data_IF_749446702738
#
_entry.id   IF_749446702738
#
_cell.length_a   1.000
_cell.length_b   1.000
_cell.length_c   1.000
_cell.angle_alpha   90.00
_cell.angle_beta   90.00
_cell.angle_gamma   90.00
#
_symmetry.space_group_name_H-M   'P 1'
#
loop_
_entity.id
_entity.type
_entity.pdbx_description
1 polymer ?
#
# COMPACT_ATOMS: atom_id res chain seq x y z
N UNK A 1 -11.81 -5.44 -42.02
CA UNK A 1 -12.55 -6.68 -41.14
C UNK A 1 -11.74 -6.63 -39.81
N UNK A 2 -12.59 -6.74 -38.60
CA UNK A 2 -12.23 -7.08 -37.09
C UNK A 2 -12.09 -7.86 -37.08
N UNK A 3 -11.30 -9.17 -36.31
CA UNK A 3 -11.57 -10.53 -36.09
C UNK A 3 -12.47 -10.56 -34.75
N UNK A 4 -12.78 -11.67 -34.59
CA UNK A 4 -14.05 -11.82 -33.66
C UNK A 4 -13.32 -11.55 -32.50
N UNK A 5 -14.15 -10.64 -31.87
CA UNK A 5 -13.58 -10.51 -30.46
C UNK A 5 -12.77 -11.54 -29.37
N UNK A 6 -11.67 -11.72 -29.33
CA UNK A 6 -11.29 -12.73 -28.69
C UNK A 6 -12.03 -12.90 -27.20
N UNK A 7 -11.94 -13.95 -26.94
CA UNK A 7 -12.60 -14.02 -26.13
C UNK A 7 -12.12 -13.75 -24.60
N UNK A 8 -12.69 -12.98 -23.34
CA UNK A 8 -11.85 -12.10 -22.32
C UNK A 8 -10.88 -14.04 -21.85
N UNK A 9 -10.00 -13.86 -21.76
CA UNK A 9 -9.17 -14.83 -21.14
C UNK A 9 -9.10 -15.29 -19.91
N UNK A 10 -9.05 -16.35 -19.14
CA UNK A 10 -9.28 -16.80 -17.92
C UNK A 10 -8.22 -16.57 -17.44
N UNK A 11 -8.56 -15.50 -15.75
CA UNK A 11 -7.06 -15.33 -15.06
C UNK A 11 -6.41 -16.36 -15.02
N UNK A 12 -5.32 -16.44 -14.79
CA UNK A 12 -4.08 -17.56 -14.63
C UNK A 12 -3.88 -17.54 -13.15
N UNK A 13 -2.59 -18.53 -12.81
CA UNK A 13 -2.20 -18.42 -11.57
C UNK A 13 -1.60 -17.05 -11.41
N UNK A 14 -1.13 -17.04 -9.96
CA UNK A 14 -0.10 -15.46 -9.65
C UNK A 14 0.59 -15.13 -10.60
N UNK A 15 0.56 -14.28 -10.67
CA UNK A 15 1.64 -13.30 -11.84
C UNK A 15 1.80 -14.05 -13.39
N UNK A 16 1.41 -14.68 -14.00
CA UNK A 16 1.28 -15.40 -14.92
C UNK A 16 0.48 -14.85 -15.91
N UNK A 17 -0.72 -13.91 -15.82
CA UNK A 17 -1.40 -13.31 -16.76
C UNK A 17 -1.22 -12.88 -17.47
N UNK A 18 -1.99 -12.66 -19.20
CA UNK A 18 -1.03 -12.42 -20.16
C UNK A 18 -0.86 -10.62 -20.22
N UNK A 19 -1.03 -9.82 -19.62
CA UNK A 19 -0.45 -8.46 -18.94
C UNK A 19 -1.28 -7.33 -19.79
N UNK A 20 -2.71 -7.63 -19.60
CA UNK A 20 -3.53 -6.46 -20.14
C UNK A 20 -4.12 -5.50 -18.85
N UNK A 21 -3.13 -4.87 -18.56
CA UNK A 21 -2.99 -3.88 -17.41
C UNK A 21 -3.88 -2.41 -17.43
N UNK A 22 -4.36 -1.93 -16.65
CA UNK A 22 -5.20 -0.69 -16.65
C UNK A 22 -3.80 0.28 -16.44
N UNK A 23 -4.73 1.97 -16.35
CA UNK A 23 -3.68 2.88 -16.42
C UNK A 23 -2.60 2.46 -15.12
N UNK A 24 -1.41 2.79 -15.53
CA UNK A 24 -0.10 3.04 -14.31
C UNK A 24 0.59 4.20 -14.69
N UNK A 25 0.64 4.57 -13.26
CA UNK A 25 0.83 5.85 -12.91
C UNK A 25 2.80 5.66 -12.31
N UNK A 26 3.86 5.75 -13.18
CA UNK A 26 5.04 5.19 -12.47
C UNK A 26 6.06 5.94 -12.74
N UNK A 27 6.53 6.88 -11.36
CA UNK A 27 7.22 8.05 -11.11
C UNK A 27 6.22 9.66 -11.48
N UNK A 28 5.13 9.31 -11.36
CA UNK A 28 3.96 10.51 -11.37
C UNK A 28 4.10 11.70 -10.08
N UNK A 29 3.92 12.67 -10.46
CA UNK A 29 3.88 13.05 -9.73
C UNK A 29 2.13 14.11 -10.16
N UNK A 30 1.81 14.21 -8.80
CA UNK A 30 0.41 15.23 -8.50
C UNK A 30 -0.51 15.05 -10.18
N UNK A 31 -0.66 13.92 -10.69
CA UNK A 31 -2.11 13.44 -11.46
C UNK A 31 -2.74 12.66 -10.75
N UNK A 32 -4.31 12.80 -12.01
CA UNK A 32 -5.56 12.59 -11.46
C UNK A 32 -5.90 11.60 -12.84
N UNK A 33 -7.39 10.59 -12.03
CA UNK A 33 -8.31 10.26 -12.97
C UNK A 33 -9.09 10.48 -12.56
N UNK A 34 -10.72 10.42 -13.15
CA UNK A 34 -11.86 11.24 -12.66
C UNK A 34 -12.89 10.30 -13.35
N UNK A 35 -14.05 9.77 -13.30
CA UNK A 35 -15.43 9.22 -13.84
C UNK A 35 -14.53 8.09 -14.91
N UNK A 36 -13.85 7.23 -14.75
CA UNK A 36 -13.57 6.31 -15.30
C UNK A 36 -13.58 4.80 -14.97
N UNK A 37 -13.60 3.96 -15.68
CA UNK A 37 -14.59 3.10 -15.60
C UNK A 37 -13.91 1.82 -16.39
N UNK A 38 -13.00 0.79 -15.93
CA UNK A 38 -11.97 -0.20 -16.64
C UNK A 38 -12.78 -1.28 -16.30
N UNK A 39 -12.31 -1.94 -17.48
CA UNK A 39 -13.21 -3.41 -17.53
C UNK A 39 -11.76 -4.12 -18.14
N UNK A 40 -12.43 -5.61 -17.88
CA UNK A 40 -11.75 -6.68 -17.91
C UNK A 40 -9.84 -6.46 -17.88
N UNK A 41 -9.08 -5.50 -17.34
CA UNK A 41 -8.10 -5.47 -17.19
C UNK A 41 -7.74 -7.08 -16.13
N UNK A 42 -6.59 -7.41 -16.35
CA UNK A 42 -5.72 -8.30 -15.38
C UNK A 42 -5.32 -7.68 -14.20
N UNK A 43 -4.91 -6.47 -13.97
CA UNK A 43 -4.84 -5.49 -12.97
C UNK A 43 -5.35 -4.26 -13.71
N UNK A 44 -6.08 -3.50 -12.51
CA UNK A 44 -6.51 -2.62 -12.78
C UNK A 44 -5.74 -1.28 -13.02
N UNK A 45 -6.40 -0.26 -11.84
CA UNK A 45 -5.20 1.33 -11.90
C UNK A 45 -4.07 1.27 -10.87
N UNK A 46 -3.12 1.29 -11.34
CA UNK A 46 -1.53 1.41 -10.49
C UNK A 46 -0.93 2.78 -10.51
N UNK A 47 0.16 2.26 -9.62
CA UNK A 47 0.66 3.17 -8.85
C UNK A 47 2.14 2.22 -8.64
N UNK A 48 2.93 3.09 -8.94
CA UNK A 48 4.44 2.79 -8.50
C UNK A 48 5.55 3.74 -8.69
N UNK A 49 6.31 4.32 -6.96
CA UNK A 49 7.29 5.36 -7.21
C UNK A 49 6.02 6.63 -7.47
N UNK A 50 5.00 6.90 -7.07
CA UNK A 50 4.83 8.27 -7.34
C UNK A 50 3.85 8.57 -6.18
N UNK A 51 3.46 9.63 -6.21
CA UNK A 51 3.40 10.94 -5.21
C UNK A 51 1.98 12.23 -5.66
N UNK A 52 0.66 12.00 -4.85
CA UNK A 52 -0.03 13.20 -4.51
C UNK A 52 -1.01 12.76 -5.84
N UNK A 53 -1.65 11.40 -6.29
CA UNK A 53 -2.04 11.13 -7.10
C UNK A 53 -3.65 10.75 -6.48
N UNK A 54 -4.46 11.33 -7.79
CA UNK A 54 -6.02 10.92 -6.89
C UNK A 54 -6.78 10.51 -8.14
N UNK A 55 -7.44 9.17 -7.56
CA UNK A 55 -8.49 8.79 -8.43
C UNK A 55 -9.84 8.68 -7.93
N UNK A 56 -10.57 9.57 -8.46
CA UNK A 56 -12.24 9.68 -7.61
C UNK A 56 -13.32 9.27 -8.89
N UNK A 57 -14.25 8.97 -8.31
CA UNK A 57 -15.59 8.04 -9.04
C UNK A 57 -15.02 6.98 -10.19
N UNK A 58 -13.86 6.43 -9.78
CA UNK A 58 -13.59 5.16 -10.42
C UNK A 58 -13.70 3.96 -10.15
N UNK A 59 -14.60 2.97 -11.35
CA UNK A 59 -14.52 1.80 -11.16
C UNK A 59 -13.95 0.99 -11.91
N UNK A 60 -13.36 -0.69 -11.16
CA UNK A 60 -12.73 -1.64 -11.85
C UNK A 60 -13.48 -3.28 -12.12
N UNK A 61 -13.96 -3.53 -12.85
CA UNK A 61 -15.28 -4.38 -13.11
C UNK A 61 -14.52 -5.50 -14.10
N UNK A 62 -15.93 -6.47 -14.54
CA UNK A 62 -15.79 -7.54 -15.44
C UNK A 62 -14.92 -8.68 -14.82
N UNK A 63 -14.30 -9.22 -15.58
CA UNK A 63 -13.83 -10.90 -15.00
C UNK A 63 -12.77 -10.58 -13.84
N UNK A 64 -12.44 -12.12 -13.45
CA UNK A 64 -11.75 -12.14 -12.18
C UNK A 64 -10.47 -11.79 -12.66
N UNK A 65 -9.77 -11.17 -11.70
CA UNK A 65 -8.61 -9.98 -11.90
C UNK A 65 -7.57 -10.72 -10.97
N UNK A 66 -6.90 -9.90 -11.21
CA UNK A 66 -5.60 -10.25 -10.01
C UNK A 66 -5.20 -9.21 -8.88
N UNK A 67 -4.82 -8.07 -9.36
CA UNK A 67 -4.99 -6.71 -8.73
C UNK A 67 -5.99 -5.75 -9.68
N UNK A 68 -6.88 -5.11 -8.29
CA UNK A 68 -7.89 -3.80 -8.42
C UNK A 68 -7.22 -2.57 -8.59
N UNK A 69 -7.20 -2.41 -7.23
CA UNK A 69 -5.83 -1.09 -7.57
C UNK A 69 -4.41 -1.59 -7.01
N UNK A 70 -3.41 -1.19 -7.60
CA UNK A 70 -1.91 -1.80 -7.03
C UNK A 70 -1.72 0.02 -6.66
N UNK A 71 -1.03 -0.20 -5.49
CA UNK A 71 0.07 1.36 -4.82
C UNK A 71 1.25 0.14 -4.50
N UNK A 72 2.20 0.05 -5.52
CA UNK A 72 3.57 -0.53 -5.11
C UNK A 72 4.25 0.53 -4.76
N UNK A 73 5.41 -0.23 -4.23
CA UNK A 73 6.30 0.36 -3.36
C UNK A 73 6.42 2.35 -3.49
N UNK A 74 6.91 2.78 -2.51
CA UNK A 74 7.08 3.82 -2.49
C UNK A 74 6.26 5.09 -3.37
N UNK A 75 4.98 4.43 -2.92
CA UNK A 75 3.69 5.71 -3.86
C UNK A 75 3.07 5.89 -2.46
N UNK A 76 3.19 7.17 -2.36
CA UNK A 76 2.54 8.12 -1.04
C UNK A 76 1.81 9.02 -1.28
N UNK A 77 1.10 9.61 -0.62
CA UNK A 77 0.11 10.76 -0.36
C UNK A 77 -1.41 10.81 -1.58
N UNK A 78 -1.60 9.42 -1.40
CA UNK A 78 -2.29 8.25 -2.66
C UNK A 78 -3.61 9.11 -2.26
N UNK A 79 -4.75 9.55 -2.61
CA UNK A 79 -6.13 9.54 -2.81
C UNK A 79 -6.46 8.45 -3.80
N UNK A 80 -7.80 7.92 -2.78
CA UNK A 80 -8.40 6.86 -4.03
C UNK A 80 -10.11 6.87 -3.48
N UNK A 81 -11.04 7.99 -4.16
CA UNK A 81 -11.86 8.19 -3.32
C UNK A 81 -13.30 7.80 -4.51
N UNK A 82 -14.92 7.46 -3.90
CA UNK A 82 -15.73 7.22 -4.51
C UNK A 82 -15.74 6.51 -5.12
N UNK A 83 -14.94 5.03 -5.11
CA UNK A 83 -14.38 3.92 -6.12
C UNK A 83 -15.67 2.88 -5.58
N UNK A 84 -15.47 1.58 -6.99
CA UNK A 84 -16.53 0.62 -7.02
C UNK A 84 -15.84 -0.60 -7.76
N UNK A 85 -15.31 -1.42 -6.88
CA UNK A 85 -15.03 -2.83 -7.07
C UNK A 85 -16.18 -4.12 -7.10
N UNK A 86 -16.98 -4.04 -8.41
CA UNK A 86 -17.96 -5.12 -8.57
C UNK A 86 -17.38 -6.76 -8.55
N UNK A 87 -18.71 -7.30 -8.37
CA UNK A 87 -18.47 -8.89 -8.25
C UNK A 87 -18.29 -9.00 -9.65
N UNK A 88 -16.82 -10.08 -9.54
CA UNK A 88 -15.74 -10.61 -10.66
C UNK A 88 -17.29 -11.50 -11.58
N UNK A 89 -16.88 -10.58 -13.44
CA UNK A 89 -18.61 -11.73 -14.16
C UNK A 89 -17.66 -13.08 -14.06
N UNK A 90 -16.56 -13.99 -13.58
CA UNK A 90 -15.86 -15.06 -14.09
C UNK A 90 -15.51 -15.41 -12.24
N UNK A 91 -15.71 -16.44 -12.45
CA UNK A 91 -14.79 -17.33 -10.88
C UNK A 91 -13.35 -16.74 -10.70
N UNK A 92 -12.52 -16.89 -9.86
CA UNK A 92 -11.22 -16.90 -9.67
C UNK A 92 -10.81 -17.88 -9.59
N UNK A 93 -9.45 -17.75 -10.55
CA UNK A 93 -9.17 -19.04 -10.89
C UNK A 93 -8.73 -19.77 -9.50
N UNK A 94 -8.81 -21.35 -9.98
CA UNK A 94 -7.68 -22.04 -9.12
C UNK A 94 -6.36 -21.74 -8.56
N UNK A 95 -6.04 -21.35 -7.01
CA UNK A 95 -4.84 -21.07 -6.55
C UNK A 95 -4.47 -19.75 -7.23
N UNK A 96 -5.06 -18.77 -7.71
CA UNK A 96 -4.92 -17.07 -8.21
C UNK A 96 -5.69 -16.76 -6.49
N UNK A 97 -5.02 -15.31 -6.58
CA UNK A 97 -5.21 -14.46 -5.25
C UNK A 97 -5.80 -13.41 -6.26
N UNK A 98 -6.81 -12.71 -6.07
CA UNK A 98 -7.50 -11.13 -5.70
C UNK A 98 -7.23 -10.65 -4.53
N UNK A 99 -6.68 -9.50 -4.37
CA UNK A 99 -6.10 -8.51 -4.17
C UNK A 99 -6.40 -7.00 -3.50
N UNK A 100 -7.60 -6.83 -4.59
CA UNK A 100 -8.75 -5.69 -4.19
C UNK A 100 -8.09 -4.29 -4.10
N UNK A 101 -7.78 -3.62 -2.88
CA UNK A 101 -6.76 -2.62 -2.46
C UNK A 101 -5.71 -2.60 -2.19
N UNK A 102 -4.38 -3.19 -2.80
CA UNK A 102 -3.53 -3.44 -2.63
C UNK A 102 -2.51 -2.00 -2.05
N UNK A 103 -1.52 -2.25 -1.10
CA UNK A 103 -0.75 -1.77 -0.62
C UNK A 103 0.65 -1.59 -0.37
N UNK A 104 1.76 -1.65 -0.85
CA UNK A 104 2.90 -2.32 -0.88
C UNK A 104 4.06 -1.73 -0.37
N UNK A 105 5.30 -1.68 0.10
CA UNK A 105 6.65 -1.38 0.97
C UNK A 105 6.61 -0.05 0.63
N UNK A 106 6.91 0.75 2.11
CA UNK A 106 7.48 1.76 1.67
C UNK A 106 6.71 3.03 1.48
N UNK A 107 5.53 2.89 0.88
CA UNK A 107 4.14 3.36 1.16
C UNK A 107 3.86 4.26 2.06
N UNK A 108 3.23 5.70 2.24
CA UNK A 108 2.90 6.59 3.18
C UNK A 108 1.56 7.59 2.99
N UNK A 109 1.09 7.43 3.86
CA UNK A 109 0.07 8.59 4.02
C UNK A 109 -1.35 8.15 2.25
N UNK A 110 -1.88 7.12 2.24
CA UNK A 110 -2.34 6.66 1.12
C UNK A 110 -3.74 6.26 1.80
N UNK A 111 -4.93 7.30 0.90
CA UNK A 111 -6.30 7.11 1.83
C UNK A 111 -6.89 6.69 0.46
N UNK A 112 -8.38 5.54 0.85
CA UNK A 112 -9.25 5.03 0.05
C UNK A 112 -10.30 5.29 0.95
N UNK A 113 -10.99 6.27 0.72
CA UNK A 113 -12.69 6.42 1.02
C UNK A 113 -13.42 5.55 0.10
N UNK A 114 -15.17 6.27 1.07
CA UNK A 114 -16.03 6.31 0.39
C UNK A 114 -15.93 5.02 -0.60
N UNK A 115 -16.03 3.90 -1.02
CA UNK A 115 -15.96 2.47 -1.69
C UNK A 115 -16.94 1.31 -1.35
N UNK A 116 -17.35 0.56 -2.68
CA UNK A 116 -17.71 -0.26 -2.35
C UNK A 116 -17.19 -1.92 -3.39
N UNK A 117 -16.82 -2.91 -2.34
CA UNK A 117 -15.98 -3.67 -3.22
C UNK A 117 -15.70 -5.00 -3.06
N UNK A 118 -15.60 -6.13 -3.67
CA UNK A 118 -15.00 -7.12 -3.86
C UNK A 118 -13.72 -7.77 -3.59
N UNK A 119 -13.00 -8.31 -2.92
CA UNK A 119 -11.69 -8.12 -2.51
C UNK A 119 -10.90 -8.54 -0.92
N UNK A 120 -10.43 -8.26 -0.54
CA UNK A 120 -9.67 -7.89 0.77
C UNK A 120 -8.93 -5.79 0.61
N UNK A 121 -8.81 -5.73 1.84
CA UNK A 121 -7.64 -4.67 2.38
C UNK A 121 -6.34 -5.23 2.68
N UNK A 122 -5.67 -5.32 0.35
CA UNK A 122 -4.43 -5.92 1.05
C UNK A 122 -3.17 -4.81 1.40
N UNK A 123 -2.67 -5.00 1.93
CA UNK A 123 -1.57 -4.88 2.49
C UNK A 123 -0.08 -5.91 2.19
N UNK A 124 0.76 -5.66 1.52
CA UNK A 124 1.44 -6.24 1.36
C UNK A 124 3.02 -6.29 2.49
N UNK A 125 3.97 -6.60 2.89
CA UNK A 125 4.67 -6.53 3.52
C UNK A 125 5.97 -5.66 3.40
N UNK A 126 6.66 -4.68 4.18
CA UNK A 126 7.36 -3.59 4.67
C UNK A 126 6.69 -2.39 4.69
N UNK A 127 5.46 -2.47 5.06
CA UNK A 127 4.69 -1.36 5.29
C UNK A 127 4.42 -1.07 7.03
N UNK A 128 5.58 -0.43 7.25
CA UNK A 128 5.68 0.02 8.31
C UNK A 128 5.03 1.54 9.07
N UNK A 129 4.58 2.10 7.87
CA UNK A 129 3.88 3.43 8.02
C UNK A 129 2.59 3.87 7.96
N UNK A 130 1.59 4.84 7.63
CA UNK A 130 0.16 5.15 7.82
C UNK A 130 -0.31 5.00 6.57
N UNK A 131 -1.61 4.47 6.93
CA UNK A 131 -2.61 4.67 5.43
C UNK A 131 -4.10 4.61 6.05
N UNK A 132 -5.05 4.89 5.66
CA UNK A 132 -6.58 5.45 5.78
C UNK A 132 -7.20 4.35 5.07
N UNK A 133 -8.11 3.80 5.12
CA UNK A 133 -9.38 3.11 4.74
C UNK A 133 -10.58 3.46 5.69
N UNK A 134 -11.59 4.38 5.01
CA UNK A 134 -12.85 4.88 5.53
C UNK A 134 -13.87 5.00 4.65
N UNK A 135 -15.22 4.49 5.28
CA UNK A 135 -16.35 4.31 4.97
C UNK A 135 -16.29 3.83 3.12
N UNK A 136 -15.90 2.20 3.77
CA UNK A 136 -16.07 1.39 2.54
C UNK A 136 -17.05 0.22 3.33
N UNK A 137 -17.82 -0.76 2.58
CA UNK A 137 -18.82 -1.23 2.08
C UNK A 137 -16.99 -2.66 1.37
N UNK A 138 -17.58 -3.71 2.05
CA UNK A 138 -16.69 -4.61 1.93
C UNK A 138 -16.96 -6.13 1.62
N UNK A 139 -16.98 -6.82 0.71
CA UNK A 139 -17.72 -8.34 0.72
C UNK A 139 -15.77 -8.68 0.84
N UNK A 140 -15.33 -9.54 1.80
CA UNK A 140 -13.90 -9.40 2.35
C UNK A 140 -13.88 -11.44 1.78
N UNK A 141 -13.78 -11.37 0.55
CA UNK A 141 -13.37 -12.78 0.20
C UNK A 141 -11.54 -13.02 -0.67
N UNK A 142 -10.76 -11.72 -0.80
CA UNK A 142 -9.66 -11.82 -0.84
C UNK A 142 -8.95 -12.34 -0.10
N UNK A 143 -7.37 -12.07 -0.54
CA UNK A 143 -6.03 -12.63 0.52
C UNK A 143 -5.28 -11.11 0.03
N UNK A 144 -4.29 -11.43 1.38
CA UNK A 144 -3.29 -10.52 1.38
C UNK A 144 -2.15 -10.75 1.11
N UNK A 145 -1.05 -10.28 -0.01
CA UNK A 145 0.17 -10.81 -0.56
C UNK A 145 1.17 -11.04 0.30
N UNK A 146 2.80 -10.41 -0.55
CA UNK A 146 3.89 -10.31 0.15
C UNK A 146 4.68 -11.03 0.54
N UNK A 147 5.74 -11.03 0.31
CA UNK A 147 6.97 -12.37 0.91
C UNK A 147 6.72 -12.14 2.10
N UNK A 148 7.17 -13.61 2.41
CA UNK A 148 7.16 -13.61 3.81
C UNK A 148 8.11 -13.12 5.14
N UNK A 149 8.91 -13.06 4.36
CA UNK A 149 10.66 -12.50 5.26
C UNK A 149 10.46 -10.85 4.94
N UNK A 150 9.60 -10.26 4.72
CA UNK A 150 9.98 -8.38 4.16
C UNK A 150 9.50 -7.62 5.06
N UNK A 151 9.00 -8.30 6.52
CA UNK A 151 8.90 -7.54 7.60
C UNK A 151 7.38 -7.56 7.62
N UNK A 152 6.42 -6.35 8.39
CA UNK A 152 5.26 -6.63 8.82
C UNK A 152 4.63 -5.85 7.55
N UNK A 153 3.12 -6.49 7.48
CA UNK A 153 1.72 -6.23 6.54
C UNK A 153 1.62 -4.66 7.00
N UNK A 154 1.64 -3.82 8.09
CA UNK A 154 0.76 -3.02 8.75
C UNK A 154 1.94 -2.20 9.94
N UNK A 155 1.94 -0.63 9.58
CA UNK A 155 2.67 0.01 10.10
C UNK A 155 1.83 0.97 11.67
N UNK A 156 2.64 1.36 12.37
CA UNK A 156 2.11 2.36 12.98
C UNK A 156 0.80 3.31 12.53
N UNK A 157 0.54 3.65 13.15
CA UNK A 157 -1.02 4.37 12.47
C UNK A 157 -1.49 3.79 11.80
N UNK A 158 -1.72 2.80 11.07
CA UNK A 158 -2.82 2.20 10.21
C UNK A 158 -4.41 2.66 10.92
N UNK A 159 -5.13 3.10 10.16
CA UNK A 159 -6.43 3.22 10.73
C UNK A 159 -7.38 2.39 9.14
N UNK A 160 -8.36 2.06 10.52
CA UNK A 160 -9.73 1.29 9.51
C UNK A 160 -10.65 2.17 10.61
N UNK A 161 -11.71 2.97 9.79
CA UNK A 161 -12.65 3.75 10.35
C UNK A 161 -13.92 3.68 9.32
N UNK A 162 -15.22 2.92 10.03
CA UNK A 162 -16.38 2.94 9.47
C UNK A 162 -16.38 2.00 8.04
N UNK A 163 -16.01 0.70 8.61
CA UNK A 163 -15.67 -0.14 7.90
C UNK A 163 -16.78 -1.16 7.86
N UNK A 164 -18.14 -1.34 6.96
CA UNK A 164 -18.88 -2.35 7.08
C UNK A 164 -18.49 -3.54 5.86
N UNK A 165 -18.20 -4.78 7.33
CA UNK A 165 -17.68 -5.85 6.39
C UNK A 165 -18.87 -7.08 5.74
N UNK A 166 -19.20 -7.24 4.99
CA UNK A 166 -20.41 -8.16 3.82
C UNK A 166 -19.65 -9.99 4.33
N UNK A 167 -20.00 -10.68 5.16
CA UNK A 167 -20.08 -11.95 5.11
C UNK A 167 -18.83 -12.44 6.03
N UNK A 168 -18.75 -11.69 7.09
CA UNK A 168 -18.18 -11.89 8.49
C UNK A 168 -16.71 -12.04 8.56
N UNK A 169 -15.77 -12.12 7.24
CA UNK A 169 -14.43 -12.17 7.61
C UNK A 169 -13.77 -11.18 8.31
N UNK A 170 -12.63 -10.95 9.18
CA UNK A 170 -12.44 -10.41 9.15
C UNK A 170 -10.74 -9.93 9.00
N UNK A 171 -10.36 -10.82 8.52
CA UNK A 171 -8.91 -10.35 7.52
C UNK A 171 -8.50 -9.52 6.84
N UNK A 172 -7.39 -8.99 6.94
CA UNK A 172 -6.76 -7.64 6.36
C UNK A 172 -7.96 -6.35 7.13
N UNK A 173 -8.66 -6.52 8.00
CA UNK A 173 -9.52 -4.89 8.03
C UNK A 173 -9.42 -4.93 9.68
N UNK A 174 -9.69 -6.27 10.39
CA UNK A 174 -9.53 -6.00 11.86
C UNK A 174 -8.07 -6.28 12.19
N UNK A 175 -7.35 -5.11 12.66
CA UNK A 175 -6.09 -5.15 12.90
C UNK A 175 -5.65 -5.15 14.27
N UNK A 176 -6.19 -5.17 15.15
CA UNK A 176 -6.28 -4.81 16.59
C UNK A 176 -5.01 -5.43 17.32
N UNK A 177 -4.89 -6.83 16.96
CA UNK A 177 -3.89 -7.97 17.54
C UNK A 177 -2.60 -7.96 16.30
N UNK A 178 -2.76 -7.79 15.31
CA UNK A 178 -1.44 -7.25 14.54
C UNK A 178 -0.47 -6.11 14.19
N UNK A 179 -1.31 -4.73 14.31
CA UNK A 179 -0.70 -3.19 14.01
C UNK A 179 -0.94 -2.41 15.66
N UNK A 180 -0.13 -2.69 16.75
CA UNK A 180 -0.44 -2.14 17.67
C UNK A 180 -0.13 -0.37 17.43
N UNK A 181 -0.93 0.52 17.96
CA UNK A 181 -0.84 1.40 17.31
C UNK A 181 -2.07 1.80 16.01
N UNK A 182 -2.65 0.65 16.06
CA UNK A 182 -3.71 0.93 14.37
C UNK A 182 -4.67 1.54 15.16
N UNK A 183 -5.51 2.18 14.41
CA UNK A 183 -7.03 2.20 14.89
C UNK A 183 -7.86 1.64 14.12
N UNK A 184 -8.83 0.85 14.92
CA UNK A 184 -10.00 0.22 14.50
C UNK A 184 -11.00 1.07 15.09
N UNK A 185 -12.13 2.03 14.36
CA UNK A 185 -13.23 2.66 14.68
C UNK A 185 -14.78 2.45 14.02
N UNK A 186 -15.57 2.09 14.61
CA UNK A 186 -16.96 1.58 13.53
C UNK A 186 -16.88 0.54 12.59
N UNK A 187 -16.12 -0.75 12.64
CA UNK A 187 -15.99 -1.71 12.20
C UNK A 187 -17.24 -2.72 12.34
N UNK A 188 -17.80 -2.84 11.30
CA UNK A 188 -19.22 -3.68 11.51
C UNK A 188 -18.96 -4.67 10.83
N UNK A 189 -20.02 -5.85 11.05
CA UNK A 189 -19.96 -7.26 9.95
C UNK A 189 -19.03 -7.75 10.29
N UNK A 190 -18.68 -8.12 11.29
CA UNK A 190 -17.36 -9.16 11.26
C UNK A 190 -17.66 -9.82 12.48
N UNK A 191 -17.04 -11.53 12.06
CA UNK A 191 -17.39 -12.10 13.55
C UNK A 191 -16.66 -12.03 14.73
N UNK A 192 -15.67 -11.15 14.48
CA UNK A 192 -14.50 -11.07 15.74
C UNK A 192 -13.82 -10.32 15.13
N UNK A 193 -12.13 -10.53 16.12
CA UNK A 193 -11.30 -9.88 15.59
C UNK A 193 -10.47 -10.91 14.60
N UNK A 194 -9.48 -10.68 13.72
CA UNK A 194 -8.88 -11.49 13.08
C UNK A 194 -7.84 -11.54 13.96
N UNK A 195 -7.41 -13.15 14.19
CA UNK A 195 -6.66 -13.81 15.11
C UNK A 195 -5.46 -13.54 14.36
N UNK A 196 -4.19 -13.42 14.68
CA UNK A 196 -2.90 -14.04 14.54
C UNK A 196 -2.43 -15.49 13.98
N UNK A 197 -1.93 -15.94 13.37
CA UNK A 197 -1.47 -17.33 13.54
C UNK A 197 -0.49 -17.99 14.69
N UNK A 198 -0.90 -19.14 15.27
CA UNK A 198 -0.52 -19.64 16.27
C UNK A 198 1.14 -18.90 16.84
N UNK A 199 1.56 -18.21 17.54
CA UNK A 199 2.87 -18.76 17.69
C UNK A 199 3.56 -17.26 17.07
N UNK A 200 3.36 -16.21 16.37
CA UNK A 200 3.71 -15.36 16.35
C UNK A 200 3.86 -14.25 17.47
N UNK A 201 3.49 -14.26 18.90
CA UNK A 201 3.66 -13.21 19.79
C UNK A 201 4.49 -13.90 21.34
N UNK A 202 4.75 -14.91 21.25
CA UNK A 202 5.51 -15.47 22.38
C UNK A 202 6.44 -14.99 22.95
N UNK A 203 7.57 -14.17 21.87
CA UNK A 203 8.56 -13.47 22.52
C UNK A 203 8.98 -11.82 22.75
N UNK A 204 7.96 -10.89 22.07
CA UNK A 204 8.12 -10.21 22.23
C UNK A 204 7.83 -8.96 23.38
N UNK A 205 7.12 -9.50 24.36
CA UNK A 205 6.65 -9.22 25.94
C UNK A 205 7.42 -9.08 27.54
N UNK A 206 8.40 -10.05 27.20
CA UNK A 206 8.88 -10.73 28.25
C UNK A 206 10.56 -10.28 28.49
N UNK A 207 11.29 -9.37 28.16
CA UNK A 207 12.53 -9.18 28.13
C UNK A 207 12.71 -7.67 28.87
N UNK A 208 11.23 -7.15 29.27
CA UNK A 208 11.58 -5.45 29.40
C UNK A 208 11.46 -4.63 31.30
N UNK A 209 11.11 -6.29 31.87
CA UNK A 209 10.77 -5.95 33.32
C UNK A 209 11.62 -6.95 33.95
N UNK A 210 12.79 -6.75 34.59
CA UNK A 210 13.55 -7.45 35.37
C UNK A 210 14.73 -7.17 35.92
N UNK A 211 15.21 -5.48 35.74
CA UNK A 211 16.42 -5.41 36.20
C UNK A 211 16.37 -4.36 37.38
N UNK A 212 16.37 -4.14 38.53
CA UNK A 212 16.62 -2.88 39.12
C UNK A 212 15.35 -2.81 40.21
N UNK A 213 15.76 -3.86 41.34
CA UNK A 213 15.38 -3.25 42.62
C UNK A 213 15.42 -4.46 43.58
N UNK A 214 16.50 -4.85 44.05
CA UNK A 214 17.19 -5.16 45.39
C UNK A 214 18.24 -4.35 45.30
N UNK A 215 18.19 -3.33 46.69
CA UNK A 215 18.21 -3.38 48.25
C UNK A 215 19.30 -3.08 49.03
N UNK A 216 18.84 -1.85 49.65
CA UNK A 216 20.31 -1.29 50.59
C UNK A 216 19.55 0.10 51.28
N UNK A 217 19.63 -0.31 52.53
CA UNK A 217 19.08 0.42 53.63
C UNK A 217 20.84 0.94 54.51
N UNK A 218 20.45 1.90 55.30
CA UNK A 218 21.66 2.25 56.03
C UNK A 218 22.77 2.78 55.86
N UNK A 219 23.63 3.57 55.86
CA UNK A 219 24.01 4.61 56.86
C UNK A 219 24.74 5.66 56.64
N UNK A 220 24.95 6.90 57.43
CA UNK A 220 25.71 7.59 56.66
C UNK A 220 27.43 8.13 57.68
N UNK A 221 28.47 8.41 56.92
CA UNK A 221 29.50 9.18 57.51
C UNK A 221 30.29 9.95 56.69
N UNK A 222 30.79 10.88 57.49
CA UNK A 222 31.33 12.19 56.86
C UNK A 222 32.83 11.91 56.71
N UNK A 223 33.33 12.99 55.61
CA UNK A 223 34.86 13.34 56.16
C UNK A 223 35.45 13.66 54.75
N UNK A 224 35.67 14.86 54.45
CA UNK A 224 36.80 15.77 53.91
C UNK A 224 37.55 15.50 52.74
N UNK A 225 37.46 16.49 51.74
CA UNK A 225 38.59 17.26 51.19
C UNK A 225 39.75 16.41 50.54
N UNK A 226 40.26 16.12 49.25
CA UNK A 226 41.37 17.14 48.35
C UNK A 226 41.11 16.76 47.12
N UNK A 227 41.20 17.76 46.61
CA UNK A 227 42.00 17.53 44.90
C UNK A 227 43.29 16.97 44.62
N UNK A 228 43.80 16.24 42.96
CA UNK A 228 44.54 16.72 42.60
C UNK A 228 44.38 16.60 41.36
N UNK A 229 45.00 17.55 40.67
CA UNK A 229 44.94 17.79 39.15
C UNK A 229 45.82 16.44 38.42
N UNK A 230 45.64 17.07 37.36
CA UNK A 230 46.08 16.53 35.95
C UNK A 230 46.93 15.01 35.93
N UNK A 231 46.18 14.44 35.09
CA UNK A 231 47.30 14.27 33.40
C UNK A 231 46.93 12.63 32.48
N UNK A 232 46.55 13.48 30.98
CA UNK A 232 47.10 12.59 30.10
C UNK A 232 46.60 11.35 29.47
N UNK A 233 45.76 11.59 28.50
CA UNK A 233 45.59 10.96 27.16
C UNK A 233 44.95 9.36 27.27
N UNK A 234 44.84 8.99 25.77
CA UNK A 234 44.86 9.49 24.36
C UNK A 234 43.64 9.38 23.68
N UNK A 235 43.02 9.52 22.32
CA UNK A 235 41.63 9.79 21.63
C UNK A 235 41.01 8.75 21.29
N UNK A 236 39.59 8.74 21.04
CA UNK A 236 38.43 8.23 20.63
C UNK A 236 39.01 8.20 18.80
N UNK A 237 38.98 6.95 18.36
CA UNK A 237 39.11 6.35 17.11
C UNK A 237 38.03 6.66 16.28
N UNK A 238 38.00 7.86 15.23
CA UNK A 238 37.07 7.41 14.23
C UNK A 238 36.67 6.36 13.90
N UNK A 239 35.33 6.01 13.52
CA UNK A 239 34.31 5.00 12.31
C UNK A 239 33.97 5.78 11.62
N UNK A 240 33.87 6.68 10.38
CA UNK A 240 33.49 7.53 9.30
C UNK A 240 34.02 6.99 7.76
N UNK A 241 33.63 5.96 7.58
CA UNK A 241 33.40 5.72 5.63
C UNK A 241 32.59 4.84 5.28
N UNK A 242 31.87 5.12 4.52
CA UNK A 242 31.61 5.94 2.70
C UNK A 242 31.15 6.60 2.31
N UNK A 243 30.48 8.03 2.80
CA UNK A 243 29.37 8.33 1.40
C UNK A 243 30.69 9.57 0.48
N UNK A 244 30.92 8.78 -0.50
CA UNK A 244 31.79 9.89 -1.68
C UNK A 244 31.30 9.70 -3.00
N UNK A 245 31.04 10.13 -4.17
CA UNK A 245 30.91 11.48 -3.96
C UNK A 245 30.80 11.29 -5.91
N UNK A 246 29.82 11.98 -6.08
CA UNK A 246 29.97 12.69 -7.77
C UNK A 246 28.46 13.94 -7.93
N UNK A 247 28.95 15.22 -7.63
CA UNK A 247 28.12 16.42 -8.07
C UNK A 247 29.51 17.44 -8.17
N UNK A 248 29.92 17.77 -9.51
CA UNK A 248 30.18 18.76 -10.08
C UNK A 248 29.95 18.79 -11.68
N UNK A 249 29.02 19.71 -11.72
CA UNK A 249 28.72 19.83 -13.20
C UNK A 249 27.13 20.63 -13.36
N UNK A 250 27.75 22.16 -13.64
CA UNK A 250 27.20 23.18 -14.34
C UNK A 250 25.47 23.69 -13.47
N UNK A 251 25.82 24.90 -12.69
CA UNK A 251 24.66 25.84 -12.83
C UNK A 251 24.46 26.25 -13.85
N UNK A 252 22.74 26.31 -14.73
CA UNK A 252 22.27 26.83 -15.78
C UNK A 252 21.05 27.25 -15.04
N UNK A 253 20.55 28.79 -15.11
CA UNK A 253 18.96 28.93 -14.40
C UNK A 253 18.08 28.50 -15.30
N UNK A 254 16.84 28.53 -14.24
CA UNK A 254 15.64 27.76 -14.66
C UNK A 254 14.43 27.88 -15.68
N UNK A 255 14.98 27.55 -16.72
CA UNK A 255 14.13 27.69 -17.59
C UNK A 255 12.26 27.93 -17.23
N UNK A 256 11.59 28.68 -17.24
CA UNK A 256 10.22 28.66 -16.99
C UNK A 256 9.74 27.85 -17.76
N UNK A 257 9.72 26.64 -17.49
CA UNK A 257 8.60 25.28 -18.23
C UNK A 257 6.92 26.00 -17.62
N UNK A 258 6.15 26.31 -18.39
CA UNK A 258 4.75 26.34 -18.35
C UNK A 258 4.19 25.26 -18.18
N UNK A 259 3.47 24.78 -17.10
CA UNK A 259 2.68 23.19 -17.42
C UNK A 259 1.30 23.95 -17.99
N UNK A 260 1.46 23.05 -19.60
CA UNK A 260 0.00 23.15 -20.24
C UNK A 260 -0.52 22.15 -19.59
N UNK A 261 -1.41 22.17 -19.14
CA UNK A 261 -2.96 21.52 -18.32
C UNK A 261 -3.32 20.98 -19.82
N UNK A 262 -3.37 20.21 -20.31
CA UNK A 262 -3.93 19.39 -21.40
C UNK A 262 -5.08 18.45 -20.99
N UNK A 263 -6.01 19.62 -20.54
CA UNK A 263 -7.35 18.72 -20.00
C UNK A 263 -8.24 18.30 -21.28
N UNK A 264 -8.18 16.78 -20.74
CA UNK A 264 -8.80 15.94 -21.43
C UNK A 264 -10.28 16.21 -21.39
N UNK A 265 -11.07 17.08 -21.64
CA UNK A 265 -12.42 17.25 -21.71
C UNK A 265 -13.69 16.43 -22.65
N UNK A 266 -13.83 14.99 -22.60
CA UNK A 266 -14.73 14.15 -23.26
C UNK A 266 -15.65 14.55 -22.93
N UNK A 267 -15.93 15.29 -24.47
CA UNK A 267 -17.56 15.77 -24.25
C UNK A 267 -18.62 14.84 -23.45
N UNK A 268 -19.79 15.44 -22.97
CA UNK A 268 -21.17 14.65 -22.40
C UNK A 268 -21.43 14.80 -24.25
N UNK A 269 -21.22 13.80 -24.71
CA UNK A 269 -22.28 13.20 -25.54
C UNK A 269 -24.01 12.13 -25.08
N UNK A 270 -24.60 12.25 -25.34
CA UNK A 270 -25.42 11.53 -24.94
C UNK A 270 -25.53 9.77 -25.48
N UNK A 271 -25.42 9.14 -24.22
CA UNK A 271 -25.63 7.57 -24.33
C UNK A 271 -25.65 7.06 -25.62
N UNK A 272 -24.76 6.65 -26.87
CA UNK A 272 -24.37 5.83 -27.71
C UNK A 272 -23.29 5.24 -27.59
N UNK A 273 -23.36 3.77 -28.02
CA UNK A 273 -22.23 2.38 -27.63
C UNK A 273 -21.05 2.64 -28.63
N UNK A 274 -19.77 2.66 -27.13
CA UNK A 274 -18.79 2.23 -27.41
C UNK A 274 -17.75 2.56 -28.85
N UNK A 275 -17.02 3.97 -28.89
CA UNK A 275 -16.35 3.78 -29.87
C UNK A 275 -14.68 2.85 -29.21
N UNK A 276 -14.45 2.31 -30.19
CA UNK A 276 -13.57 1.28 -29.81
C UNK A 276 -11.63 2.15 -30.15
N UNK A 277 -11.30 2.38 -29.63
CA UNK A 277 -9.74 2.52 -30.04
C UNK A 277 -8.85 1.25 -30.52
N UNK A 278 -8.26 1.35 -31.29
CA UNK A 278 -6.90 0.31 -31.77
C UNK A 278 -6.04 0.12 -30.52
N UNK A 279 -5.54 -0.78 -29.92
CA UNK A 279 -4.27 -1.12 -29.14
C UNK A 279 -3.29 -0.99 -30.55
N UNK A 280 -2.23 -0.13 -30.23
CA UNK A 280 -0.95 -0.51 -31.21
C UNK A 280 -0.07 -2.00 -30.57
N UNK A 281 0.26 -3.07 -31.11
CA UNK A 281 0.82 -3.95 -31.00
C UNK A 281 1.90 -3.80 -29.72
N UNK A 282 1.95 -4.15 -28.83
CA UNK A 282 2.70 -4.09 -27.50
C UNK A 282 3.82 -4.97 -27.34
N UNK A 283 4.96 -5.39 -27.38
CA UNK A 283 5.92 -6.20 -27.50
C UNK A 283 5.66 -6.38 -25.86
N UNK A 284 6.30 -8.13 -25.47
CA UNK A 284 5.84 -8.82 -24.32
C UNK A 284 6.83 -7.84 -23.63
N UNK A 285 6.17 -7.40 -22.15
CA UNK A 285 7.05 -6.83 -20.94
C UNK A 285 7.36 -7.98 -20.33
N UNK A 286 8.79 -8.65 -20.16
CA UNK A 286 9.29 -9.42 -19.24
C UNK A 286 9.48 -8.66 -18.10
N UNK A 287 9.32 -8.64 -16.89
CA UNK A 287 9.64 -8.34 -15.94
C UNK A 287 10.17 -9.15 -14.54
N UNK A 288 11.31 -9.21 -14.96
CA UNK A 288 12.28 -10.03 -13.34
C UNK A 288 12.08 -9.99 -12.30
#
# INVERSE_FOLDING_TARGET
MSGPPRRPGKQTPHHLDPGFNGPHFQAALNCWVRDVDLWHSDNGFGLTTSKGVTLTGVRVGGRARHHTFICRVQSHDMLVEDFEIPKATTPVATGAAHHGLNTEGFGSGNVWSNGVMEGTFDSHRALPFDSVRTAITVTNNGVTGGAGDAGPRWGARFCHWNIDVLGGRAHGIRLEEHAPYSAMVGIRGTSGPHRPPEGLHRRAVHSGRRAGRAGAAGEPLRGTAARPDRQGGPPMRSALLMVGALLAGALTAPATATAESREWTVGTAARDPVAHVRPAEAAPCRCR
#
